data_IF_105530856989
#
_entry.id   IF_105530856989
#
_cell.length_a   1.000
_cell.length_b   1.000
_cell.length_c   1.000
_cell.angle_alpha   90.00
_cell.angle_beta   90.00
_cell.angle_gamma   90.00
#
_symmetry.space_group_name_H-M   'P 1'
#
loop_
_entity.id
_entity.type
_entity.pdbx_description
1 polymer ?
#
# COMPACT_ATOMS: atom_id res chain seq x y z
N UNK A 1 8.63 6.39 18.58
CA UNK A 1 7.09 5.88 18.85
C UNK A 1 6.49 6.78 17.44
N UNK A 2 6.36 6.07 16.16
CA UNK A 2 5.75 6.33 14.85
C UNK A 2 4.37 5.78 15.22
N UNK A 3 3.24 6.23 15.54
CA UNK A 3 1.74 6.41 15.55
C UNK A 3 1.90 5.76 13.60
N UNK A 4 1.51 4.81 13.33
CA UNK A 4 0.90 4.36 11.97
C UNK A 4 -0.56 5.14 11.75
N UNK A 5 -0.22 5.33 10.29
CA UNK A 5 -1.62 5.92 9.80
C UNK A 5 -2.99 4.51 9.70
N UNK A 6 -3.52 4.71 10.52
CA UNK A 6 -4.95 3.18 10.55
C UNK A 6 -6.04 4.20 9.97
N UNK A 7 -5.85 3.43 8.87
CA UNK A 7 -7.16 4.18 7.72
C UNK A 7 -8.74 3.20 8.09
N UNK A 8 -9.05 4.09 9.49
CA UNK A 8 -10.27 3.97 10.38
C UNK A 8 -11.48 4.03 9.17
N UNK A 9 -12.45 2.77 8.76
CA UNK A 9 -14.01 3.21 8.80
C UNK A 9 -14.09 3.82 9.62
N UNK A 10 -14.69 5.00 9.67
CA UNK A 10 -15.25 5.46 11.16
C UNK A 10 -16.88 5.32 10.21
N UNK A 11 -17.53 4.17 11.08
CA UNK A 11 -19.00 4.02 10.46
C UNK A 11 -19.50 5.37 10.53
N UNK A 12 -20.59 5.19 8.91
CA UNK A 12 -21.31 5.74 8.49
C UNK A 12 -22.79 5.59 9.25
N UNK A 13 -23.21 6.49 10.13
CA UNK A 13 -24.27 5.97 10.59
C UNK A 13 -25.77 5.96 9.69
N UNK A 14 -25.85 4.63 9.17
CA UNK A 14 -26.55 4.73 8.33
C UNK A 14 -27.97 5.52 8.40
N UNK A 15 -28.61 6.49 8.25
CA UNK A 15 -29.93 7.17 7.62
C UNK A 15 -30.45 7.77 6.45
N UNK A 16 -31.10 7.30 5.98
CA UNK A 16 -32.41 7.59 4.93
C UNK A 16 -31.88 8.53 3.79
N UNK A 17 -32.32 7.79 2.88
CA UNK A 17 -33.28 8.25 1.82
C UNK A 17 -32.77 9.18 0.80
N UNK A 18 -32.20 8.33 -0.39
CA UNK A 18 -32.61 9.20 -1.92
C UNK A 18 -31.67 7.74 -2.86
N UNK A 19 -32.72 7.59 -3.75
CA UNK A 19 -32.29 6.45 -4.87
C UNK A 19 -31.51 6.62 -5.43
N UNK A 20 -29.89 6.07 -6.13
CA UNK A 20 -28.95 6.43 -6.74
C UNK A 20 -28.60 4.93 -7.40
N UNK A 21 -28.99 4.87 -8.85
CA UNK A 21 -29.18 3.63 -9.89
C UNK A 21 -27.97 2.66 -9.87
N UNK A 22 -27.97 1.78 -9.28
CA UNK A 22 -26.55 0.87 -9.57
C UNK A 22 -26.22 0.37 -10.55
N UNK A 23 -25.70 0.78 -11.52
CA UNK A 23 -24.66 0.17 -12.30
C UNK A 23 -23.39 0.69 -13.09
N UNK A 24 -22.40 -0.56 -12.04
CA UNK A 24 -20.89 -0.52 -12.52
C UNK A 24 -20.19 -0.01 -10.75
N UNK A 25 -19.96 -0.67 -9.75
CA UNK A 25 -19.32 -1.14 -8.92
C UNK A 25 -17.85 -1.35 -9.06
N UNK A 26 -16.78 -0.02 -9.51
CA UNK A 26 -16.02 0.04 -9.08
C UNK A 26 -15.70 1.09 -8.02
N UNK A 27 -15.52 0.33 -6.75
CA UNK A 27 -15.40 0.44 -5.25
C UNK A 27 -14.43 1.08 -5.40
N UNK A 28 -14.69 2.67 -5.50
CA UNK A 28 -13.02 3.05 -4.80
C UNK A 28 -13.57 3.86 -3.69
N UNK A 29 -12.46 3.13 -2.52
CA UNK A 29 -12.15 3.92 -1.31
C UNK A 29 -11.79 5.16 -1.21
N UNK A 30 -12.34 5.75 -1.32
CA UNK A 30 -12.33 7.39 -0.80
C UNK A 30 -11.86 7.49 1.03
N UNK A 31 -10.77 7.39 1.53
CA UNK A 31 -9.63 7.95 2.39
C UNK A 31 -10.78 9.27 2.74
N UNK A 32 -10.49 9.77 4.43
CA UNK A 32 -10.40 10.84 5.09
C UNK A 32 -9.62 11.79 5.29
N UNK A 33 -10.04 13.35 4.72
CA UNK A 33 -9.24 14.11 4.88
C UNK A 33 -8.27 14.40 6.38
N UNK A 34 -6.82 13.94 6.78
CA UNK A 34 -6.27 14.53 7.28
C UNK A 34 -5.17 15.36 6.79
N UNK A 35 -5.15 16.87 7.08
CA UNK A 35 -4.27 17.77 6.99
C UNK A 35 -2.73 17.97 7.73
N UNK A 36 -1.94 17.37 7.51
CA UNK A 36 -0.42 17.14 7.91
C UNK A 36 0.66 17.78 6.81
N UNK A 37 1.49 18.53 7.40
CA UNK A 37 2.78 19.16 6.63
C UNK A 37 3.94 18.27 6.53
N UNK A 38 4.41 18.58 5.09
CA UNK A 38 5.75 18.18 4.79
C UNK A 38 6.94 17.37 5.38
N UNK A 39 7.54 16.85 4.24
CA UNK A 39 8.88 16.20 4.26
C UNK A 39 8.42 14.05 3.80
N UNK A 40 8.84 14.18 2.57
CA UNK A 40 9.39 12.64 1.92
C UNK A 40 8.98 11.21 2.31
N UNK A 41 8.47 10.50 0.92
CA UNK A 41 8.69 9.01 0.89
C UNK A 41 9.87 8.67 0.95
N UNK A 42 10.38 7.83 2.27
CA UNK A 42 11.95 7.45 2.19
C UNK A 42 12.34 6.27 0.82
N UNK A 43 13.03 5.59 1.41
CA UNK A 43 14.11 5.02 0.15
C UNK A 43 12.84 3.26 -0.26
N UNK A 44 11.99 3.19 0.55
CA UNK A 44 11.37 1.72 0.58
C UNK A 44 10.07 1.93 1.12
N UNK A 45 9.28 2.18 0.38
CA UNK A 45 8.16 1.79 0.68
C UNK A 45 7.35 0.23 0.72
N UNK A 46 7.09 -0.13 1.97
CA UNK A 46 6.10 -1.19 2.20
C UNK A 46 4.61 -1.45 2.55
N UNK A 47 4.03 -1.94 1.37
CA UNK A 47 2.13 -2.05 1.52
C UNK A 47 2.36 -3.25 1.89
N UNK A 48 1.06 -3.27 3.50
CA UNK A 48 0.80 -4.43 3.46
C UNK A 48 -0.66 -4.39 3.96
N UNK A 49 -1.45 -5.74 2.88
CA UNK A 49 -2.84 -5.63 2.72
C UNK A 49 -3.46 -6.85 3.95
N UNK A 50 -3.84 -6.30 5.51
CA UNK A 50 -4.45 -7.20 6.24
C UNK A 50 -6.31 -7.66 6.23
N UNK A 51 -6.61 -8.15 6.85
CA UNK A 51 -7.73 -9.00 6.97
C UNK A 51 -8.61 -8.85 8.17
N UNK A 52 -9.62 -8.50 8.51
CA UNK A 52 -10.14 -7.89 10.01
C UNK A 52 -11.63 -8.58 9.58
N UNK A 53 -11.82 -9.49 10.45
CA UNK A 53 -13.34 -10.22 11.14
C UNK A 53 -14.07 -8.81 11.31
N UNK A 54 -15.47 -9.01 11.16
CA UNK A 54 -16.51 -7.98 11.86
C UNK A 54 -16.39 -7.98 13.03
N UNK A 55 -15.45 -8.56 14.12
CA UNK A 55 -15.16 -8.44 15.34
C UNK A 55 -14.19 -7.37 15.82
N UNK A 56 -13.44 -7.12 14.33
CA UNK A 56 -12.16 -6.64 14.66
C UNK A 56 -11.22 -7.18 14.66
N UNK A 57 -10.85 -8.36 14.98
CA UNK A 57 -10.30 -9.38 15.32
C UNK A 57 -9.12 -9.71 13.81
N UNK A 58 -8.12 -9.72 13.91
CA UNK A 58 -7.32 -9.45 12.60
C UNK A 58 -7.31 -11.44 12.24
N UNK A 59 -7.40 -11.30 10.61
CA UNK A 59 -6.95 -13.14 10.20
C UNK A 59 -5.99 -12.90 9.69
N UNK A 60 -4.92 -13.73 9.84
CA UNK A 60 -3.45 -14.10 9.95
C UNK A 60 -3.86 -15.36 8.97
N UNK A 61 -2.74 -15.72 7.91
CA UNK A 61 -2.47 -16.34 6.73
C UNK A 61 -1.37 -16.97 7.11
N UNK A 62 -1.10 -17.80 6.22
CA UNK A 62 0.46 -19.20 6.35
C UNK A 62 1.43 -18.16 5.58
N UNK A 63 2.68 -17.81 5.70
CA UNK A 63 3.55 -17.48 5.40
C UNK A 63 4.32 -18.57 4.39
N UNK A 64 5.48 -18.35 4.17
CA UNK A 64 6.15 -19.26 3.37
C UNK A 64 6.88 -20.01 4.07
N UNK A 65 6.94 -19.75 5.69
CA UNK A 65 8.02 -19.97 6.57
C UNK A 65 6.89 -21.08 7.51
N UNK A 66 5.89 -20.88 7.28
CA UNK A 66 4.78 -21.43 7.87
C UNK A 66 4.32 -20.50 8.88
N UNK A 67 4.67 -19.41 9.51
CA UNK A 67 4.24 -18.25 10.38
C UNK A 67 3.38 -17.46 9.82
N UNK A 68 2.66 -16.85 11.29
CA UNK A 68 1.53 -15.91 10.65
C UNK A 68 1.77 -14.59 10.11
N UNK A 69 1.58 -14.48 8.28
CA UNK A 69 1.22 -13.12 7.41
C UNK A 69 -0.15 -12.04 7.74
N UNK A 70 0.24 -11.51 6.70
CA UNK A 70 -0.87 -10.61 6.73
C UNK A 70 -1.27 -11.15 4.90
N UNK A 71 -2.64 -10.87 4.56
CA UNK A 71 -3.20 -11.36 3.17
C UNK A 71 -1.74 -10.84 2.04
N UNK A 72 -1.22 -10.43 1.64
CA UNK A 72 -0.13 -10.02 0.78
C UNK A 72 0.73 -8.97 1.23
N UNK A 73 1.71 -8.70 0.64
CA UNK A 73 2.52 -7.41 0.58
C UNK A 73 3.39 -7.36 -0.69
N UNK A 74 3.89 -5.99 -0.51
CA UNK A 74 4.23 -5.02 -1.50
C UNK A 74 5.52 -4.61 -0.94
N UNK A 75 6.47 -4.11 -2.16
CA UNK A 75 7.24 -3.24 -1.76
C UNK A 75 7.88 -2.19 -2.96
N UNK A 76 8.30 -0.72 -2.99
CA UNK A 76 8.79 -0.17 -4.05
C UNK A 76 9.86 0.64 -3.16
N UNK A 77 11.20 0.91 -3.74
CA UNK A 77 12.34 1.64 -3.57
C UNK A 77 11.72 2.76 -4.88
N UNK A 78 11.03 3.81 -4.04
CA UNK A 78 10.64 5.26 -4.85
C UNK A 78 11.56 5.30 -6.05
N UNK A 79 12.92 5.31 -6.21
CA UNK A 79 13.96 5.49 -6.69
C UNK A 79 13.87 4.51 -8.24
N UNK A 80 13.07 3.66 -7.56
CA UNK A 80 13.25 2.52 -8.99
C UNK A 80 11.63 2.50 -9.95
N UNK A 81 10.95 4.04 -9.45
CA UNK A 81 9.69 3.26 -9.91
C UNK A 81 9.04 3.36 -11.56
N UNK A 82 10.18 3.90 -12.28
CA UNK A 82 10.01 3.94 -13.57
C UNK A 82 9.64 2.55 -14.05
N UNK A 83 8.37 2.46 -14.96
CA UNK A 83 7.94 1.46 -15.07
C UNK A 83 7.63 1.12 -17.27
N UNK A 84 8.31 0.25 -17.34
CA UNK A 84 8.26 -0.24 -18.52
C UNK A 84 7.63 -0.68 -19.67
N UNK A 85 6.55 0.57 -19.92
CA UNK A 85 4.84 0.69 -20.29
C UNK A 85 4.87 -0.14 -22.20
N UNK A 86 6.36 -0.40 -22.59
CA UNK A 86 6.40 -0.95 -24.14
C UNK A 86 6.38 -2.46 -23.92
N UNK A 87 6.74 -3.02 -22.74
CA UNK A 87 7.16 -4.41 -22.11
C UNK A 87 5.57 -4.93 -22.56
N UNK A 88 5.91 -6.36 -23.34
CA UNK A 88 4.61 -7.84 -23.57
C UNK A 88 4.24 -7.72 -22.11
N UNK A 89 4.86 -8.24 -21.07
CA UNK A 89 4.15 -8.24 -19.96
C UNK A 89 3.34 -7.27 -18.98
N UNK A 90 3.79 -6.02 -19.75
CA UNK A 90 2.91 -4.89 -18.89
C UNK A 90 1.18 -4.80 -18.96
N UNK A 91 0.76 -4.54 -17.86
CA UNK A 91 -0.77 -4.82 -17.34
C UNK A 91 -0.72 -3.78 -17.02
N UNK A 92 -2.29 -2.56 -16.88
CA UNK A 92 -2.45 -1.63 -16.29
C UNK A 92 -2.64 -2.01 -14.62
N UNK A 93 -3.07 -3.50 -14.40
CA UNK A 93 -2.91 -4.00 -13.00
C UNK A 93 -1.34 -4.41 -12.43
N UNK A 94 -0.52 -4.87 -13.72
CA UNK A 94 0.55 -5.80 -13.04
C UNK A 94 2.01 -4.57 -13.85
N UNK A 95 2.09 -3.57 -12.79
CA UNK A 95 3.57 -2.57 -13.62
C UNK A 95 4.52 -3.02 -13.80
N UNK A 96 5.34 -3.46 -15.30
CA UNK A 96 6.10 -4.29 -15.33
C UNK A 96 7.94 -3.15 -15.36
N UNK A 97 8.37 -3.37 -14.51
CA UNK A 97 9.66 -2.96 -14.03
C UNK A 97 11.19 -3.67 -14.04
N UNK A 98 12.35 -2.73 -14.47
CA UNK A 98 13.37 -4.12 -15.09
C UNK A 98 14.67 -3.83 -14.48
N UNK A 99 14.23 -2.39 -13.41
CA UNK A 99 14.75 -2.93 -12.01
C UNK A 99 16.64 -2.72 -12.24
N UNK A 100 16.97 -1.77 -13.62
CA UNK A 100 18.51 -1.79 -14.00
C UNK A 100 18.86 -0.38 -13.56
N UNK A 101 20.23 -0.65 -12.73
CA UNK A 101 21.23 0.67 -12.18
C UNK A 101 20.68 1.71 -13.19
N UNK A 102 21.08 1.52 -14.64
CA UNK A 102 20.84 3.05 -15.41
C UNK A 102 20.04 3.59 -15.43
N UNK A 103 18.57 3.07 -14.84
CA UNK A 103 17.01 3.49 -14.52
C UNK A 103 16.92 3.68 -13.02
N UNK A 104 17.78 4.10 -12.40
CA UNK A 104 17.48 4.68 -11.53
C UNK A 104 17.18 6.39 -11.35
N UNK A 105 15.67 6.45 -10.65
CA UNK A 105 15.27 8.16 -10.96
C UNK A 105 15.57 8.57 -9.66
N UNK A 106 16.44 9.75 -9.15
CA UNK A 106 16.40 10.22 -7.95
C UNK A 106 15.37 10.76 -7.23
N UNK A 107 15.15 11.08 -5.87
CA UNK A 107 13.67 11.09 -5.41
C UNK A 107 14.39 12.62 -4.57
N UNK A 108 13.37 13.83 -5.26
CA UNK A 108 13.77 15.27 -4.89
C UNK A 108 13.21 15.41 -3.47
N UNK A 109 13.33 16.00 -2.19
CA UNK A 109 12.78 16.40 -1.03
C UNK A 109 11.58 17.57 -1.94
N UNK A 110 10.37 17.19 -1.53
CA UNK A 110 9.33 18.23 -1.47
C UNK A 110 8.72 18.21 -2.87
N UNK A 111 9.04 17.19 -3.92
CA UNK A 111 8.68 16.80 -5.32
C UNK A 111 7.79 16.05 -4.71
N UNK A 112 6.34 15.58 -5.38
CA UNK A 112 5.39 14.40 -5.39
C UNK A 112 5.56 13.73 -7.09
N UNK A 113 6.30 12.20 -6.53
CA UNK A 113 6.03 11.37 -6.97
C UNK A 113 4.89 9.97 -7.20
N UNK A 114 4.13 10.11 -8.59
CA UNK A 114 3.19 8.98 -8.62
C UNK A 114 4.44 7.52 -8.66
N UNK A 115 3.26 6.18 -7.75
CA UNK A 115 4.09 5.23 -7.51
C UNK A 115 3.61 3.67 -7.52
N UNK A 116 3.54 3.47 -8.68
CA UNK A 116 2.80 2.11 -8.61
C UNK A 116 3.10 0.93 -8.08
N UNK A 117 2.85 0.24 -6.50
CA UNK A 117 3.21 -0.79 -6.00
C UNK A 117 2.71 -2.01 -6.28
N UNK A 118 2.97 -3.27 -6.69
CA UNK A 118 2.91 -4.42 -7.15
C UNK A 118 2.48 -4.90 -5.50
N UNK A 119 1.69 -5.15 -5.02
CA UNK A 119 1.24 -6.60 -4.54
C UNK A 119 0.66 -7.72 -5.04
N UNK A 120 1.91 -8.73 -3.90
CA UNK A 120 2.14 -9.87 -4.43
C UNK A 120 0.46 -10.93 -4.73
N UNK A 121 0.69 -12.11 -5.74
CA UNK A 121 -0.70 -12.43 -5.86
C UNK A 121 -1.40 -12.97 -4.97
N UNK A 122 -2.21 -12.70 -4.24
CA UNK A 122 -2.69 -13.49 -3.10
C UNK A 122 -3.96 -14.14 -3.70
N UNK A 123 -5.10 -14.99 -3.00
CA UNK A 123 -6.16 -15.11 -2.74
C UNK A 123 -7.16 -15.29 -1.33
N UNK A 124 -7.82 -14.08 -1.06
CA UNK A 124 -8.67 -14.31 -0.01
C UNK A 124 -10.37 -14.01 -0.49
N UNK A 125 -11.22 -14.55 0.31
CA UNK A 125 -12.49 -14.41 0.95
C UNK A 125 -12.65 -13.50 1.89
N UNK A 126 -13.34 -12.69 1.74
CA UNK A 126 -13.77 -11.62 2.62
C UNK A 126 -15.43 -11.78 3.11
N UNK A 127 -15.49 -12.33 4.08
CA UNK A 127 -16.58 -12.97 5.07
C UNK A 127 -17.23 -11.40 4.83
N UNK A 128 -18.48 -11.83 4.73
CA UNK A 128 -19.78 -10.60 5.50
C UNK A 128 -19.30 -10.10 6.83
N UNK A 129 -19.47 -8.65 6.42
CA UNK A 129 -18.98 -7.68 7.39
C UNK A 129 -17.43 -7.82 8.29
N UNK A 130 -16.54 -8.17 7.72
CA UNK A 130 -15.14 -8.69 7.46
C UNK A 130 -14.36 -7.50 6.49
N UNK A 131 -13.25 -6.72 6.74
CA UNK A 131 -13.06 -5.99 5.98
C UNK A 131 -11.20 -5.55 5.78
N UNK A 132 -10.87 -4.96 5.06
CA UNK A 132 -9.50 -4.80 4.68
C UNK A 132 -9.11 -3.68 4.79
N UNK A 133 -7.54 -3.72 5.38
CA UNK A 133 -6.77 -2.78 5.53
C UNK A 133 -5.22 -2.66 4.96
N UNK A 134 -5.44 -1.37 4.34
CA UNK A 134 -3.81 -0.98 3.74
C UNK A 134 -3.25 -0.44 4.76
N UNK A 135 -2.13 -0.68 5.16
CA UNK A 135 -1.37 -0.57 5.72
C UNK A 135 0.03 0.22 4.97
N UNK A 136 0.65 1.19 5.12
CA UNK A 136 1.95 1.90 4.17
C UNK A 136 2.72 1.96 5.14
N UNK A 137 4.18 1.77 5.03
CA UNK A 137 5.13 1.81 6.30
C UNK A 137 6.37 1.70 5.62
N UNK A 138 7.60 2.68 6.10
CA UNK A 138 8.96 2.92 5.66
C UNK A 138 9.85 1.60 5.78
N UNK A 139 9.44 1.02 7.00
CA UNK A 139 9.83 -0.41 7.38
C UNK A 139 9.07 -1.72 7.51
N UNK A 140 9.57 -2.22 7.89
CA UNK A 140 8.93 -4.00 7.73
C UNK A 140 8.65 -3.85 9.08
N UNK A 141 7.44 -3.82 9.63
CA UNK A 141 6.45 -3.32 10.92
C UNK A 141 5.80 -4.46 11.48
N UNK A 142 5.55 -5.81 10.49
CA UNK A 142 4.40 -6.81 10.96
C UNK A 142 5.21 -7.91 11.04
N UNK A 143 4.48 -9.14 12.11
CA UNK A 143 4.65 -10.63 12.20
C UNK A 143 5.22 -10.96 11.08
N UNK A 144 6.04 -12.05 10.75
CA UNK A 144 5.95 -13.17 9.33
C UNK A 144 7.28 -12.71 8.75
N UNK A 145 7.83 -11.93 8.95
CA UNK A 145 9.24 -11.20 8.17
C UNK A 145 10.54 -11.20 9.32
N UNK A 146 10.68 -11.46 9.97
CA UNK A 146 11.70 -11.84 11.00
C UNK A 146 13.37 -12.13 10.68
N UNK A 147 13.18 -13.09 9.70
CA UNK A 147 13.93 -13.35 8.99
C UNK A 147 14.80 -12.32 7.62
N UNK A 148 14.03 -11.09 6.92
CA UNK A 148 14.24 -10.27 6.32
C UNK A 148 13.45 -9.23 6.27
N UNK A 149 14.69 -8.32 7.33
CA UNK A 149 14.20 -7.45 7.98
C UNK A 149 14.69 -6.44 7.37
N UNK A 150 15.68 -5.98 5.68
CA UNK A 150 15.76 -4.88 4.78
C UNK A 150 16.57 -3.82 5.57
N UNK A 151 17.36 -4.01 7.09
CA UNK A 151 17.91 -3.10 7.39
C UNK A 151 19.51 -2.61 7.44
N UNK A 152 19.70 -3.54 6.62
CA UNK A 152 21.40 -3.34 6.00
C UNK A 152 21.88 -2.38 5.83
N UNK A 153 22.92 -1.66 6.69
CA UNK A 153 23.13 -0.27 7.08
C UNK A 153 23.89 0.12 5.71
N UNK A 154 24.57 -0.51 3.99
CA UNK A 154 25.48 -0.27 3.54
C UNK A 154 24.12 0.21 2.14
N UNK A 155 22.94 -0.84 2.16
CA UNK A 155 21.70 -0.65 1.62
C UNK A 155 20.78 0.57 2.23
N UNK A 156 20.78 0.90 3.22
CA UNK A 156 19.97 2.18 3.68
C UNK A 156 20.66 2.54 4.89
N UNK A 157 21.51 3.58 4.30
CA UNK A 157 22.19 4.63 5.06
C UNK A 157 21.29 5.64 5.94
N UNK A 158 21.42 5.83 7.33
CA UNK A 158 20.44 6.33 8.30
C UNK A 158 20.59 7.54 7.34
N UNK A 159 21.11 8.17 7.17
CA UNK A 159 20.83 9.82 6.12
C UNK A 159 20.05 9.88 4.90
N UNK A 160 19.79 8.90 4.64
CA UNK A 160 18.94 8.58 2.89
C UNK A 160 17.44 8.01 3.63
N UNK A 161 17.34 7.56 4.76
CA UNK A 161 16.14 6.68 5.29
C UNK A 161 15.75 7.32 6.70
N UNK A 162 16.52 8.35 7.25
CA UNK A 162 15.14 8.71 8.34
C UNK A 162 14.61 10.10 8.14
N UNK A 163 14.12 10.17 7.21
CA UNK A 163 12.92 11.23 6.44
C UNK A 163 11.81 10.81 6.92
N UNK A 164 10.27 11.31 7.39
CA UNK A 164 9.40 11.81 7.22
C UNK A 164 8.94 11.27 6.16
N UNK A 165 7.71 10.46 6.09
CA UNK A 165 7.42 10.20 4.42
C UNK A 165 5.69 10.62 4.91
N UNK A 166 5.28 11.16 3.40
CA UNK A 166 3.91 11.37 3.05
C UNK A 166 3.23 10.88 2.12
N UNK A 167 2.24 11.02 2.31
CA UNK A 167 0.71 10.74 1.37
C UNK A 167 -0.07 11.48 0.80
N UNK A 168 -0.45 11.70 -0.54
CA UNK A 168 -0.84 12.86 -0.97
C UNK A 168 -2.47 13.15 -0.92
N UNK A 169 -3.04 13.21 0.31
CA UNK A 169 -4.46 13.28 -0.44
C UNK A 169 -5.10 14.04 -0.88
N UNK A 170 -5.14 14.92 -2.13
CA UNK A 170 -6.04 15.97 -2.75
C UNK A 170 -6.85 15.77 -3.60
N UNK A 171 -7.30 16.59 -4.65
CA UNK A 171 -8.38 16.10 -5.73
C UNK A 171 -7.39 16.36 -6.96
N UNK A 172 -5.75 16.53 -6.84
CA UNK A 172 -5.14 16.73 -8.30
C UNK A 172 -4.47 15.17 -7.84
N UNK A 173 -4.54 14.44 -6.91
CA UNK A 173 -3.68 13.41 -7.25
C UNK A 173 -4.52 12.21 -6.66
N UNK A 174 -4.81 11.06 -7.10
CA UNK A 174 -5.53 10.03 -6.99
C UNK A 174 -4.54 8.83 -6.75
N UNK A 175 -5.61 8.58 -5.44
CA UNK A 175 -4.62 6.92 -4.42
C UNK A 175 -5.50 6.29 -4.23
N UNK A 176 -5.51 5.02 -5.12
CA UNK A 176 -6.25 4.13 -5.43
C UNK A 176 -5.81 2.50 -4.63
N UNK A 177 -6.51 1.46 -4.60
CA UNK A 177 -6.01 0.25 -4.32
C UNK A 177 -6.70 -0.70 -5.12
N UNK A 178 -6.29 -1.66 -6.49
CA UNK A 178 -6.83 -2.05 -7.83
C UNK A 178 -6.79 -3.81 -6.84
N UNK A 179 -7.66 -3.89 -7.23
CA UNK A 179 -8.31 -5.53 -6.24
C UNK A 179 -8.74 -6.21 -7.67
N UNK A 180 -8.33 -7.97 -7.40
CA UNK A 180 -9.02 -8.17 -8.45
C UNK A 180 -10.56 -9.18 -7.86
N UNK A 181 -11.31 -8.46 -8.10
CA UNK A 181 -12.51 -9.10 -7.24
C UNK A 181 -13.33 -10.44 -8.64
N UNK A 182 -13.42 -11.27 -7.71
CA UNK A 182 -13.81 -12.27 -8.65
C UNK A 182 -15.59 -12.53 -8.59
N UNK A 183 -16.13 -12.72 -9.09
CA UNK A 183 -17.38 -13.12 -8.47
C UNK A 183 -17.92 -14.09 -8.48
#
# INVERSE_FOLDING_TARGET
MCEGAVIQDAACPARARGDWPCSRASRCLRGQRSHSTTRELGPGSFLTLRHFTAAGKEIPYTGSSGDAVAVTRGWLRASMRKVHTESPYHRPYLPRREYRSIDVQPVESGVIYECDVELWPTNVVVEKGGWLVLQVSSEVTNPGVDLFKHNFPIDRPAEKSSGVNNIHFDNEHENYLLLPVIP
#
